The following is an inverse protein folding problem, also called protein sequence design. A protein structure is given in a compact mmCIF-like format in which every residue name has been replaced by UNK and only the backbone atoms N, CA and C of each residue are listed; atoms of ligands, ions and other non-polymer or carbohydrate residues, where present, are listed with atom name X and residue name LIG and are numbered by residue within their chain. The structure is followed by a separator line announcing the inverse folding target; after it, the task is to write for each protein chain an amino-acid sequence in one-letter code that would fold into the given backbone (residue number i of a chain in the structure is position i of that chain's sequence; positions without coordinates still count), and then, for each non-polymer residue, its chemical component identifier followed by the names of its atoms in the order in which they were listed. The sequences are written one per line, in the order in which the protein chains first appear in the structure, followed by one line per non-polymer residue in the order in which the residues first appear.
data_IF_186600128087
#
_entry.id   IF_186600128087
#
_cell.length_a   1.000
_cell.length_b   1.000
_cell.length_c   1.000
_cell.angle_alpha   90.00
_cell.angle_beta   90.00
_cell.angle_gamma   90.00
#
_symmetry.space_group_name_H-M   'P 1'
#
loop_
_entity.id
_entity.type
_entity.pdbx_description
1 polymer ?
#
# COMPACT_ATOMS: atom_id res chain seq x y z
N UNK A 1 -19.27 -12.32 0.91
CA UNK A 1 -17.83 -10.55 1.26
C UNK A 1 -18.52 -9.70 2.24
N UNK A 2 -19.49 -9.02 1.95
CA UNK A 2 -19.73 -7.73 2.61
C UNK A 2 -20.36 -8.32 4.22
N UNK A 3 -21.16 -9.05 4.36
CA UNK A 3 -21.24 -9.82 5.74
C UNK A 3 -20.46 -10.02 6.53
N UNK A 4 -19.49 -10.48 5.54
CA UNK A 4 -18.12 -11.39 6.65
C UNK A 4 -17.50 -10.04 7.11
N UNK A 5 -17.29 -9.23 6.06
CA UNK A 5 -16.40 -8.36 6.17
C UNK A 5 -16.72 -7.02 6.91
N UNK A 6 -17.77 -6.93 7.23
CA UNK A 6 -19.15 -6.04 8.19
C UNK A 6 -18.64 -4.74 7.14
N UNK A 7 -18.42 -4.67 5.68
CA UNK A 7 -18.11 -3.20 4.62
C UNK A 7 -19.32 -3.21 3.76
N UNK A 8 -19.18 -2.01 3.04
CA UNK A 8 -20.34 -1.53 2.12
C UNK A 8 -19.92 -1.76 0.89
N UNK A 9 -20.43 -2.68 -0.33
CA UNK A 9 -19.80 -3.61 -0.90
C UNK A 9 -20.69 -3.17 -2.34
N UNK A 10 -20.15 -2.32 -3.57
CA UNK A 10 -20.96 -1.47 -4.63
C UNK A 10 -20.37 -2.02 -5.96
N UNK A 11 -21.36 -2.33 -6.23
CA UNK A 11 -20.80 -2.90 -8.14
C UNK A 11 -20.68 -3.52 -8.47
N UNK A 12 -20.46 -4.72 -7.33
CA UNK A 12 -20.46 -6.58 -7.49
C UNK A 12 -21.24 -7.03 -8.20
N UNK A 13 -22.54 -6.66 -8.29
CA UNK A 13 -23.30 -7.15 -9.18
C UNK A 13 -23.58 -7.10 -10.51
N UNK A 14 -22.76 -6.08 -10.89
CA UNK A 14 -22.47 -5.96 -12.19
C UNK A 14 -22.16 -6.64 -12.87
N UNK A 15 -22.82 -7.01 -14.19
CA UNK A 15 -22.09 -7.94 -15.21
C UNK A 15 -20.41 -8.26 -15.50
N UNK A 16 -19.76 -9.34 -15.74
CA UNK A 16 -18.76 -9.60 -15.87
C UNK A 16 -17.31 -9.75 -15.02
N UNK A 17 -18.08 -9.73 -13.87
CA UNK A 17 -16.64 -9.84 -12.51
C UNK A 17 -16.84 -10.80 -12.33
N UNK A 18 -15.41 -12.14 -12.26
CA UNK A 18 -15.49 -13.27 -12.53
C UNK A 18 -15.59 -13.76 -10.50
N UNK A 19 -15.69 -14.88 -10.52
CA UNK A 19 -15.69 -15.75 -9.36
C UNK A 19 -14.25 -15.82 -8.51
N UNK A 20 -13.17 -15.77 -9.88
CA UNK A 20 -12.05 -16.03 -8.83
C UNK A 20 -11.43 -14.43 -8.86
N UNK A 21 -11.86 -13.82 -9.26
CA UNK A 21 -11.58 -11.93 -9.28
C UNK A 21 -12.29 -11.84 -7.44
N UNK A 22 -13.30 -12.32 -7.61
CA UNK A 22 -13.85 -11.96 -5.89
C UNK A 22 -13.12 -12.91 -4.82
N UNK A 23 -12.89 -13.71 -5.40
CA UNK A 23 -12.22 -14.92 -4.35
C UNK A 23 -10.46 -13.89 -4.68
N UNK A 24 -10.00 -13.29 -4.89
CA UNK A 24 -8.87 -12.94 -4.62
C UNK A 24 -8.82 -11.25 -4.08
N UNK A 25 -9.87 -10.95 -4.12
CA UNK A 25 -10.35 -9.73 -2.80
C UNK A 25 -10.62 -9.85 -1.67
N UNK A 26 -11.40 -10.95 -1.70
CA UNK A 26 -11.63 -12.11 -0.83
C UNK A 26 -10.56 -12.52 0.64
N UNK A 27 -9.67 -12.70 -0.58
CA UNK A 27 -8.74 -13.65 0.06
C UNK A 27 -7.77 -12.51 0.70
N UNK A 28 -7.43 -11.80 0.10
CA UNK A 28 -6.14 -10.60 0.96
C UNK A 28 -7.02 -9.89 2.06
N UNK A 29 -8.36 -9.17 2.17
CA UNK A 29 -9.27 -9.15 2.87
C UNK A 29 -8.77 -9.68 4.25
N UNK A 30 -8.94 -11.77 3.99
CA UNK A 30 -8.84 -12.33 5.17
C UNK A 30 -7.52 -12.23 5.75
N UNK A 31 -6.64 -12.34 4.46
CA UNK A 31 -5.22 -12.59 5.53
C UNK A 31 -4.62 -11.33 5.70
N UNK A 32 -5.11 -10.15 5.68
CA UNK A 32 -4.61 -8.38 6.34
C UNK A 32 -5.15 -8.61 6.92
N UNK A 33 -6.53 -8.72 7.36
CA UNK A 33 -7.33 -8.12 8.54
C UNK A 33 -7.19 -9.24 9.76
N UNK A 34 -6.57 -10.61 9.22
CA UNK A 34 -6.35 -11.58 10.34
C UNK A 34 -5.26 -10.86 11.41
N UNK A 35 -4.41 -10.04 10.85
CA UNK A 35 -2.83 -9.94 11.26
C UNK A 35 -2.92 -8.46 11.66
N UNK A 36 -3.43 -7.25 11.09
CA UNK A 36 -3.35 -5.86 10.99
C UNK A 36 -5.09 -5.21 11.56
N UNK A 37 -5.28 -4.06 12.59
CA UNK A 37 -5.78 -3.28 12.81
C UNK A 37 -6.60 -2.60 11.34
N UNK A 38 -6.81 -3.29 10.37
CA UNK A 38 -7.24 -2.11 8.99
C UNK A 38 -8.67 -1.63 9.45
N UNK A 39 -8.80 -0.45 9.01
CA UNK A 39 -10.37 0.22 9.22
C UNK A 39 -10.04 0.64 7.60
N UNK A 40 -11.25 -0.65 7.06
CA UNK A 40 -11.61 -0.10 5.52
C UNK A 40 -13.31 0.29 5.93
N UNK A 41 -13.90 0.91 5.48
CA UNK A 41 -15.51 1.40 5.31
C UNK A 41 -15.95 0.56 4.06
N UNK A 42 -15.32 0.54 3.02
CA UNK A 42 -16.16 -0.47 1.98
C UNK A 42 -15.32 -0.56 0.26
N UNK A 43 -15.58 -1.38 -0.39
CA UNK A 43 -15.50 -1.52 -1.66
C UNK A 43 -16.22 -1.31 -3.01
N UNK A 44 -15.44 -0.49 -3.69
CA UNK A 44 -16.22 -0.24 -5.11
C UNK A 44 -15.67 -1.03 -6.34
N UNK A 45 -16.68 -1.54 -7.09
CA UNK A 45 -16.21 -1.52 -8.86
C UNK A 45 -16.64 -0.61 -9.51
N UNK A 46 -16.00 0.14 -9.69
CA UNK A 46 -16.83 1.74 -10.59
C UNK A 46 -16.30 1.58 -11.56
N UNK A 47 -17.24 2.10 -12.54
CA UNK A 47 -17.03 2.68 -14.22
C UNK A 47 -15.64 2.94 -14.56
N UNK A 48 -15.29 3.95 -13.29
CA UNK A 48 -13.56 4.46 -13.90
C UNK A 48 -12.89 3.99 -14.55
N UNK A 49 -11.78 4.26 -15.98
CA UNK A 49 -11.33 3.81 -16.51
C UNK A 49 -9.56 3.46 -15.62
N UNK A 50 -9.58 4.78 -15.08
CA UNK A 50 -8.25 4.66 -13.84
C UNK A 50 -8.57 6.18 -12.99
N UNK A 51 -7.67 5.70 -12.11
CA UNK A 51 -6.71 4.27 -11.67
C UNK A 51 -7.81 3.24 -11.49
N UNK A 52 -6.66 1.85 -11.68
CA UNK A 52 -7.04 0.75 -11.65
C UNK A 52 -7.60 0.09 -10.40
N UNK A 53 -7.06 0.84 -9.58
CA UNK A 53 -7.22 0.20 -8.16
C UNK A 53 -6.42 1.42 -6.83
N UNK A 54 -7.07 2.18 -6.42
CA UNK A 54 -6.39 2.67 -5.35
C UNK A 54 -7.75 2.82 -3.72
N UNK A 55 -6.84 3.40 -2.78
CA UNK A 55 -8.12 3.22 -1.90
C UNK A 55 -7.77 5.37 -1.63
N UNK A 56 -9.04 5.62 -1.20
CA UNK A 56 -9.51 6.97 -1.20
C UNK A 56 -10.05 7.39 0.11
N UNK A 57 -10.08 8.56 0.90
CA UNK A 57 -10.43 9.05 2.07
C UNK A 57 -12.40 9.31 1.39
N UNK A 58 -13.59 8.50 1.61
CA UNK A 58 -14.98 9.47 1.62
C UNK A 58 -15.25 10.06 2.77
N UNK A 59 -14.58 10.09 3.61
CA UNK A 59 -14.77 10.68 4.67
C UNK A 59 -15.65 13.01 4.54
N UNK A 60 -16.74 13.14 4.87
CA UNK A 60 -16.96 14.27 4.16
C UNK A 60 -16.18 15.18 4.73
N UNK A 61 -15.75 16.32 4.45
CA UNK A 61 -14.72 17.76 4.78
C UNK A 61 -14.70 18.02 6.20
N UNK A 62 -16.32 18.33 6.42
CA UNK A 62 -16.45 18.29 7.49
C UNK A 62 -16.31 17.13 8.95
N UNK A 63 -15.74 16.21 8.68
CA UNK A 63 -15.63 14.70 9.32
C UNK A 63 -14.34 14.48 9.44
N UNK A 64 -13.71 15.49 9.50
CA UNK A 64 -11.67 15.14 9.01
C UNK A 64 -10.97 14.36 10.11
N UNK A 65 -12.14 13.93 11.43
CA UNK A 65 -11.44 13.70 12.42
C UNK A 65 -11.06 11.93 12.04
N UNK A 66 -12.19 11.54 11.36
CA UNK A 66 -11.71 10.03 10.86
C UNK A 66 -11.71 9.64 9.62
N UNK A 67 -11.00 9.47 8.75
CA UNK A 67 -10.74 8.73 7.67
C UNK A 67 -11.93 7.68 7.44
N UNK A 68 -12.45 7.58 6.54
CA UNK A 68 -13.72 6.72 5.70
C UNK A 68 -12.99 6.22 4.35
N UNK A 69 -12.08 5.69 4.63
CA UNK A 69 -10.96 4.11 3.74
C UNK A 69 -12.23 3.34 2.93
N UNK A 70 -12.09 3.92 1.55
CA UNK A 70 -12.78 3.45 0.58
C UNK A 70 -11.64 2.80 -0.66
N UNK A 71 -11.70 1.15 -0.95
CA UNK A 71 -10.85 0.69 -1.95
C UNK A 71 -11.64 1.11 -3.32
N UNK A 72 -11.36 1.33 -4.48
CA UNK A 72 -12.07 1.40 -5.79
C UNK A 72 -10.91 0.56 -6.59
N UNK A 73 -12.18 -0.20 -7.46
CA UNK A 73 -11.61 -1.18 -8.16
C UNK A 73 -12.38 -0.94 -9.84
N UNK A 74 -11.14 -0.39 -10.41
CA UNK A 74 -11.98 -0.50 -11.98
C UNK A 74 -12.84 -1.04 -12.59
N UNK A 75 -13.87 -1.33 -13.26
CA UNK A 75 -13.98 -2.70 -13.61
C UNK A 75 -13.13 -2.88 -14.98
N UNK A 76 -12.76 -2.30 -15.86
CA UNK A 76 -11.92 -2.89 -16.81
C UNK A 76 -10.85 -4.11 -16.34
N UNK A 77 -10.37 -3.37 -14.13
CA UNK A 77 -9.37 -4.34 -13.94
C UNK A 77 -9.94 -5.33 -13.48
N UNK A 78 -11.66 -5.21 -12.87
CA UNK A 78 -12.22 -5.95 -12.08
C UNK A 78 -12.49 -7.59 -13.07
N UNK A 79 -12.40 -7.66 -14.55
CA UNK A 79 -12.99 -8.28 -15.58
C UNK A 79 -12.02 -8.94 -15.94
N UNK A 80 -10.63 -7.97 -16.30
CA UNK A 80 -9.39 -8.57 -16.95
C UNK A 80 -8.13 -7.70 -15.94
N UNK A 81 -8.15 -8.31 -15.02
CA UNK A 81 -6.65 -8.56 -13.61
C UNK A 81 -5.66 -8.36 -14.29
N UNK A 82 -5.46 -8.83 -15.70
CA UNK A 82 -4.13 -8.23 -16.21
C UNK A 82 -3.87 -7.34 -16.59
N UNK A 83 -4.72 -6.71 -16.60
CA UNK A 83 -4.25 -4.66 -16.86
C UNK A 83 -3.64 -4.03 -15.33
N UNK A 84 -3.70 -5.25 -14.37
CA UNK A 84 -2.45 -4.56 -13.31
C UNK A 84 -1.27 -4.69 -14.00
N UNK A 85 -0.42 -3.53 -13.76
CA UNK A 85 0.78 -3.77 -14.35
C UNK A 85 1.66 -4.06 -13.11
N UNK A 86 2.39 -5.02 -12.97
CA UNK A 86 3.36 -5.61 -12.07
C UNK A 86 4.62 -4.90 -11.70
N UNK A 87 4.98 -4.87 -10.29
CA UNK A 87 6.29 -3.92 -9.71
C UNK A 87 6.90 -4.28 -10.33
N UNK A 88 8.44 -3.08 -10.31
CA UNK A 88 9.34 -3.86 -11.22
C UNK A 88 10.66 -4.84 -10.14
N UNK A 89 10.13 -5.25 -9.30
CA UNK A 89 10.62 -6.29 -8.34
C UNK A 89 10.58 -7.88 -8.60
N UNK A 90 11.36 -8.43 -8.87
CA UNK A 90 11.15 -9.94 -9.23
C UNK A 90 10.07 -10.47 -8.36
N UNK A 91 9.98 -10.99 -7.20
CA UNK A 91 9.48 -11.03 -5.94
C UNK A 91 7.91 -10.61 -5.86
N UNK A 92 7.40 -9.24 -6.23
CA UNK A 92 6.19 -9.18 -5.92
C UNK A 92 5.77 -9.11 -7.86
N UNK A 93 6.70 -9.02 -8.67
CA UNK A 93 5.97 -9.24 -10.46
C UNK A 93 5.85 -11.06 -10.07
N UNK A 94 5.94 -11.65 -9.38
CA UNK A 94 5.77 -13.30 -9.68
C UNK A 94 4.13 -13.14 -9.13
N UNK A 95 3.51 -12.44 -8.00
CA UNK A 95 2.66 -12.18 -7.26
C UNK A 95 1.51 -11.95 -7.93
N UNK A 96 2.08 -10.63 -8.49
CA UNK A 96 0.83 -10.05 -9.47
C UNK A 96 0.79 -10.80 -10.83
N UNK A 97 1.62 -11.57 -11.48
CA UNK A 97 1.17 -12.20 -12.56
C UNK A 97 0.77 -13.38 -12.53
N UNK A 98 0.50 -14.40 -11.12
CA UNK A 98 -0.32 -15.27 -10.70
C UNK A 98 -1.49 -14.85 -10.54
N UNK A 99 -1.76 -13.75 -9.21
CA UNK A 99 -2.94 -13.30 -8.49
C UNK A 99 -2.94 -11.36 -8.52
N UNK A 100 -2.84 -10.97 -9.82
CA UNK A 100 -2.22 -9.33 -9.42
C UNK A 100 -3.40 -8.39 -8.92
N UNK A 101 -5.11 -8.80 -8.78
CA UNK A 101 -6.03 -8.84 -8.10
C UNK A 101 -5.62 -8.73 -6.54
N UNK A 102 -5.54 -9.81 -5.68
CA UNK A 102 -4.88 -10.04 -4.62
C UNK A 102 -3.49 -9.02 -4.58
N UNK A 103 -3.01 -8.84 -4.62
CA UNK A 103 -0.92 -8.31 -4.80
C UNK A 103 -1.82 -6.92 -5.08
N UNK A 104 -2.68 -6.41 -5.30
CA UNK A 104 -3.21 -5.01 -5.61
C UNK A 104 -3.79 -4.57 -4.53
N UNK A 105 -5.22 -5.40 -3.95
CA UNK A 105 -5.37 -4.99 -2.43
C UNK A 105 -4.84 -5.09 -1.79
N UNK A 106 -3.72 -6.06 -1.20
CA UNK A 106 -2.76 -5.96 0.03
C UNK A 106 -2.03 -4.64 -0.28
N UNK A 107 -1.91 -3.95 -1.42
CA UNK A 107 -1.30 -2.42 -1.62
C UNK A 107 -2.42 -1.72 -1.36
N UNK A 108 -3.57 -1.67 -1.58
CA UNK A 108 -4.68 -1.02 -1.11
C UNK A 108 -5.02 -1.25 0.59
N UNK A 109 -4.96 -2.22 1.20
CA UNK A 109 -4.92 -2.29 2.92
C UNK A 109 -3.85 -1.96 2.98
N UNK A 110 -3.03 -1.70 2.91
CA UNK A 110 -1.84 -0.94 3.03
C UNK A 110 -2.01 0.36 3.42
N UNK A 111 -2.78 1.02 1.81
CA UNK A 111 -2.70 2.25 2.17
C UNK A 111 -3.81 2.56 3.22
N UNK A 112 -5.09 2.30 3.17
CA UNK A 112 -6.27 2.18 4.20
C UNK A 112 -5.46 1.79 5.65
N UNK A 113 -4.31 1.39 5.97
CA UNK A 113 -3.83 1.54 7.15
C UNK A 113 -3.06 2.22 7.22
N UNK A 114 -2.13 3.00 6.45
CA UNK A 114 -1.65 4.39 7.08
C UNK A 114 -2.61 5.30 6.91
N UNK A 115 -3.45 5.46 6.12
CA UNK A 115 -4.74 6.58 6.21
C UNK A 115 -5.21 6.29 7.62
N UNK A 116 -5.57 5.25 8.57
CA UNK A 116 -5.97 5.27 9.81
C UNK A 116 -4.50 5.84 10.75
N UNK A 117 -3.79 5.30 10.13
CA UNK A 117 -2.13 5.63 11.23
C UNK A 117 -2.22 7.74 11.05
N UNK A 118 -2.68 7.90 9.56
CA UNK A 118 -2.64 9.87 10.04
C UNK A 118 -1.44 9.92 9.38
N UNK A 119 -1.73 11.91 9.74
CA UNK A 119 -0.29 12.56 9.10
C UNK A 119 1.41 12.16 9.76
N UNK A 120 0.95 11.79 11.00
CA UNK A 120 2.18 11.52 11.40
C UNK A 120 3.21 10.29 11.31
N UNK A 121 2.31 9.41 10.63
CA UNK A 121 3.29 8.19 10.37
C UNK A 121 3.78 8.78 8.38
N UNK A 122 3.14 9.74 7.90
CA UNK A 122 3.80 10.46 6.28
C UNK A 122 4.72 11.26 7.11
N UNK A 123 4.89 11.90 8.19
CA UNK A 123 6.01 12.62 8.42
C UNK A 123 6.87 11.74 8.90
N UNK A 124 7.10 10.94 9.69
CA UNK A 124 7.84 10.43 9.94
C UNK A 124 9.15 9.18 8.87
N UNK A 125 8.03 8.58 8.13
CA UNK A 125 8.38 8.40 6.89
C UNK A 125 10.10 8.46 6.10
N UNK A 126 10.24 10.01 5.86
CA UNK A 126 10.90 10.60 5.38
C UNK A 126 12.72 10.54 6.55
N UNK A 127 12.06 10.73 7.66
CA UNK A 127 12.94 10.97 8.77
C UNK A 127 13.43 9.01 9.23
N UNK A 128 12.90 8.19 9.21
CA UNK A 128 13.12 7.11 9.42
C UNK A 128 13.82 6.29 8.02
N UNK A 129 13.74 6.69 7.10
CA UNK A 129 14.38 6.25 5.95
C UNK A 129 15.90 7.22 5.79
N UNK A 130 16.68 8.59 5.81
CA UNK A 130 17.12 8.87 6.71
C UNK A 130 18.45 8.07 8.09
N UNK A 131 17.46 8.26 8.75
CA UNK A 131 17.73 7.22 9.87
C UNK A 131 18.45 6.40 9.92
N UNK A 132 17.89 5.14 8.87
CA UNK A 132 18.07 3.77 8.62
C UNK A 132 19.52 4.24 7.67
N UNK A 133 19.47 4.68 6.29
CA UNK A 133 20.55 5.05 5.45
C UNK A 133 21.80 5.28 6.77
N UNK A 134 21.81 5.94 7.54
CA UNK A 134 23.12 6.82 8.31
C UNK A 134 23.83 5.44 9.05
N UNK A 135 22.81 4.30 9.38
CA UNK A 135 23.51 3.42 10.10
C UNK A 135 23.87 2.41 8.93
N UNK A 136 24.06 2.54 7.79
CA UNK A 136 24.22 1.31 7.30
C UNK A 136 26.07 2.22 7.28
N UNK A 137 26.52 0.31 7.43
CA UNK A 137 28.02 0.45 7.38
C UNK A 137 28.85 1.58 6.47
N UNK A 138 29.38 2.04 6.81
CA UNK A 138 30.86 2.84 5.91
C UNK A 138 30.36 3.88 5.89
N UNK A 139 28.83 4.43 5.87
CA UNK A 139 28.22 5.89 5.40
C UNK A 139 28.93 7.14 6.50
N UNK A 140 29.15 6.74 7.55
CA UNK A 140 29.50 7.72 8.66
C UNK A 140 31.26 8.05 8.43
N UNK A 141 32.64 7.42 7.29
CA UNK A 141 33.00 8.00 7.36
C UNK A 141 32.89 9.03 5.79
N UNK A 142 31.85 9.02 5.13
CA UNK A 142 31.91 9.78 3.43
C UNK A 142 31.84 11.42 3.62
N UNK A 143 32.10 11.52 2.85
CA UNK A 143 32.07 13.41 2.19
C UNK A 143 30.64 13.43 2.45
N UNK A 144 29.44 14.50 2.52
CA UNK A 144 28.51 15.14 2.37
C UNK A 144 27.71 14.68 1.20
N UNK A 145 28.48 15.14 0.24
CA UNK A 145 28.01 15.14 -1.34
C UNK A 145 27.52 13.32 -1.22
N UNK A 146 28.63 12.54 -1.02
CA UNK A 146 28.27 11.16 -1.34
C UNK A 146 27.76 10.74 -0.54
N UNK A 147 27.47 10.79 1.00
CA UNK A 147 25.89 10.09 1.57
C UNK A 147 24.78 10.44 0.75
N UNK A 148 24.79 12.01 0.72
CA UNK A 148 22.70 12.34 -0.11
C UNK A 148 23.05 11.70 -1.47
N UNK A 149 24.00 11.41 -1.99
CA UNK A 149 24.05 10.68 -3.22
C UNK A 149 23.79 8.94 -3.34
N UNK A 150 24.44 8.57 -2.39
CA UNK A 150 24.27 7.05 -1.76
C UNK A 150 22.83 7.18 -0.85
N UNK A 151 22.51 7.60 -0.17
CA UNK A 151 21.12 7.74 0.10
C UNK A 151 20.02 7.94 -0.97
N UNK A 152 20.11 8.92 -1.74
CA UNK A 152 19.19 8.91 -3.35
C UNK A 152 19.20 7.63 -3.86
N UNK A 153 20.30 7.06 -4.20
CA UNK A 153 20.57 5.88 -5.05
C UNK A 153 19.76 4.34 -3.75
N UNK A 154 20.23 4.63 -2.72
CA UNK A 154 19.09 3.61 -1.68
C UNK A 154 17.86 3.63 -1.76
N UNK A 155 17.07 5.15 -1.59
CA UNK A 155 15.48 4.97 -1.47
C UNK A 155 15.16 4.80 -3.00
N UNK A 156 15.97 5.26 -4.23
CA UNK A 156 15.32 5.21 -5.67
C UNK A 156 15.10 2.97 -5.07
N UNK A 157 15.54 2.38 -4.62
CA UNK A 157 14.84 0.74 -4.25
C UNK A 157 13.54 0.94 -4.69
N UNK A 158 12.75 1.75 -3.67
CA UNK A 158 11.41 1.94 -3.43
C UNK A 158 10.31 1.63 -4.94
N UNK A 159 11.21 2.31 -5.92
CA UNK A 159 10.59 2.31 -7.48
C UNK A 159 9.49 3.41 -7.50
N UNK A 160 9.73 3.76 -9.00
CA UNK A 160 9.08 5.02 -9.26
C UNK A 160 7.39 5.45 -8.66
N UNK A 161 7.09 4.58 -8.29
CA UNK A 161 5.37 4.54 -7.78
C UNK A 161 5.70 5.54 -6.62
N UNK A 162 6.55 5.29 -5.73
CA UNK A 162 6.67 5.88 -4.55
C UNK A 162 7.55 7.39 -4.84
N UNK A 163 7.39 7.70 -6.02
CA UNK A 163 7.66 9.22 -5.81
C UNK A 163 6.70 10.00 -7.12
N UNK A 164 6.52 11.12 -6.57
CA UNK A 164 5.83 12.15 -7.58
C UNK A 164 6.73 13.30 -8.31
N UNK A 165 7.19 12.74 -9.51
CA UNK A 165 8.29 12.97 -10.49
C UNK A 165 9.34 12.91 -9.51
N UNK A 166 9.90 13.50 -9.14
CA UNK A 166 11.31 13.87 -8.51
C UNK A 166 11.34 13.67 -6.87
N UNK A 167 9.88 13.83 -6.13
CA UNK A 167 9.37 14.25 -4.99
C UNK A 167 8.85 12.95 -4.33
N UNK A 168 9.21 12.81 -3.20
CA UNK A 168 9.06 11.31 -2.64
C UNK A 168 7.76 11.52 -1.94
N UNK A 169 7.31 10.44 -2.23
CA UNK A 169 5.38 10.30 -2.22
C UNK A 169 4.71 9.07 -0.57
N UNK A 170 5.38 10.00 0.25
CA UNK A 170 5.22 9.24 1.65
C UNK A 170 3.91 7.91 1.77
N UNK A 171 2.70 8.64 1.73
CA UNK A 171 1.54 7.75 1.41
C UNK A 171 1.46 6.15 0.41
N UNK A 172 2.20 6.81 -0.68
CA UNK A 172 2.47 5.67 -1.63
C UNK A 172 3.38 4.69 -1.26
N UNK A 173 4.17 5.44 -0.80
CA UNK A 173 5.42 4.47 -0.34
C UNK A 173 5.47 3.97 0.53
N UNK A 174 4.27 4.20 1.56
CA UNK A 174 4.35 3.20 3.07
C UNK A 174 3.27 1.79 2.39
N UNK A 175 2.37 2.02 1.52
CA UNK A 175 1.76 1.37 1.07
C UNK A 175 2.36 0.17 -0.25
N UNK A 176 3.17 0.46 -0.95
CA UNK A 176 4.29 0.05 -1.72
C UNK A 176 5.07 -1.09 -0.89
N UNK A 177 5.72 -0.17 0.04
CA UNK A 177 6.61 -1.15 1.45
C UNK A 177 5.15 -2.04 1.87
N UNK A 178 4.42 -1.66 2.56
CA UNK A 178 3.45 -2.58 3.26
C UNK A 178 3.12 -3.65 2.06
N UNK A 179 3.12 -3.86 0.84
CA UNK A 179 2.72 -4.75 0.11
C UNK A 179 4.23 -5.36 -0.49
N UNK A 180 5.40 -4.90 -0.28
CA UNK A 180 6.59 -5.50 -0.42
C UNK A 180 6.79 -7.12 0.94
N UNK A 181 6.62 -6.20 2.29
CA UNK A 181 7.02 -7.17 3.28
C UNK A 181 5.70 -8.19 3.34
N UNK A 182 4.60 -7.91 3.09
CA UNK A 182 2.98 -8.90 2.78
C UNK A 182 3.32 -10.14 1.82
N UNK A 183 3.91 -9.66 0.72
CA UNK A 183 3.75 -10.76 -0.49
C UNK A 183 5.34 -11.18 -0.95
N UNK A 184 6.02 -10.94 -0.62
CA UNK A 184 7.57 -11.62 -0.49
C UNK A 184 8.35 -11.98 1.29
N UNK A 185 8.73 -12.87 1.03
CA UNK A 185 9.44 -12.93 2.24
C UNK A 185 10.40 -12.10 3.14
N UNK A 186 10.24 -11.22 3.04
CA UNK A 186 11.25 -10.24 3.80
C UNK A 186 11.42 -9.06 2.43
N UNK A 187 10.80 -7.63 3.05
CA UNK A 187 10.95 -6.67 1.78
C UNK A 187 12.82 -6.21 2.49
N UNK A 188 13.27 -5.48 2.01
CA UNK A 188 14.83 -5.22 1.92
C UNK A 188 14.73 -3.69 1.99
N UNK A 189 15.85 -2.98 2.44
CA UNK A 189 16.33 -1.88 2.45
C UNK A 189 15.70 -0.83 3.11
N UNK A 190 15.08 0.08 2.13
CA UNK A 190 14.24 1.32 2.38
C UNK A 190 12.49 0.64 2.67
N UNK A 191 12.17 -0.15 2.01
CA UNK A 191 11.02 -1.10 2.02
C UNK A 191 10.88 -1.76 3.19
N UNK A 192 11.88 -2.59 3.73
CA UNK A 192 11.72 -3.04 4.85
C UNK A 192 11.78 -1.74 6.54
N UNK A 193 12.20 -0.64 5.97
CA UNK A 193 12.11 0.31 7.00
C UNK A 193 10.65 1.01 7.12
N UNK A 194 9.81 1.41 5.85
CA UNK A 194 8.89 1.52 5.59
C UNK A 194 7.65 0.69 6.09
N UNK A 195 8.28 -0.50 5.64
CA UNK A 195 7.30 -1.49 5.82
C UNK A 195 6.91 -1.93 7.87
N UNK A 196 8.18 -1.66 8.66
CA UNK A 196 8.25 -1.85 9.91
C UNK A 196 7.52 -0.46 10.91
N UNK A 197 8.11 0.82 10.29
CA UNK A 197 7.35 2.20 10.69
C UNK A 197 5.90 1.83 10.93
N UNK A 198 4.83 1.29 9.35
CA UNK A 198 3.63 1.44 9.24
C UNK A 198 3.29 0.09 10.17
N UNK A 199 3.64 -0.90 10.23
CA UNK A 199 3.31 -2.05 11.08
C UNK A 199 3.34 -1.33 12.46
N UNK A 200 4.86 -1.15 12.88
CA UNK A 200 4.73 -0.59 14.29
C UNK A 200 3.88 0.37 14.89
N UNK A 201 3.27 1.21 13.82
CA UNK A 201 2.60 2.43 14.28
C UNK A 201 1.11 1.91 14.60
N UNK A 202 0.50 1.14 13.42
CA UNK A 202 -0.58 0.25 13.67
C UNK A 202 -0.91 -0.54 14.37
N UNK A 203 0.04 -1.08 14.92
CA UNK A 203 -0.01 -2.05 16.13
C UNK A 203 0.45 -1.54 17.85
N UNK A 204 0.32 0.00 17.47
CA UNK A 204 0.62 1.00 19.15
C UNK A 204 -0.94 1.05 19.12
N UNK A 205 -0.87 0.98 20.84
CA UNK A 205 -2.12 1.28 21.46
C UNK A 205 -2.59 2.70 21.09
N UNK A 206 -2.15 3.65 20.76
CA UNK A 206 -2.17 4.86 20.55
C UNK A 206 -2.92 5.37 19.33
N UNK A 207 -3.27 4.36 18.66
CA UNK A 207 -4.12 3.99 17.18
C UNK A 207 -5.62 3.58 17.24
N UNK A 208 -5.94 2.72 18.65
CA UNK A 208 -7.25 2.56 18.77
C UNK A 208 -8.26 3.28 19.81
#
# INVERSE_FOLDING_TARGET
MAARHGLDVLGFDSGGVSADTVREIAAALDVIRARYPVHLRGLEITSSAEPYCEVENRAPVTHAAHAEPWITVSRAVAVDPLLLTPPPTAGQAAIYRERPLFAAMVRELGAALEMTCGSPVREEAQRALIRAYLRLDGVQHESLARVVRGYKLWRAQLGPDCFRGNVFAPSRALAVAFAAGELTAGSEGPARVLHGLLVSRAMSPETR
#
